data_IF_431121162895
#
_entry.id   IF_431121162895
#
_cell.length_a   1.000
_cell.length_b   1.000
_cell.length_c   1.000
_cell.angle_alpha   90.00
_cell.angle_beta   90.00
_cell.angle_gamma   90.00
#
_symmetry.space_group_name_H-M   'P 1'
#
loop_
_entity.id
_entity.type
_entity.pdbx_description
1 polymer ?
#
# COMPACT_ATOMS: atom_id res chain seq x y z
N UNK A 1 12.43 9.10 11.72
CA UNK A 1 11.18 8.40 11.01
C UNK A 1 12.34 8.56 9.37
N UNK A 2 13.08 7.30 8.88
CA UNK A 2 13.81 7.45 7.82
C UNK A 2 13.06 8.47 7.01
N UNK A 3 13.44 9.76 5.93
CA UNK A 3 12.36 9.96 4.87
C UNK A 3 12.03 8.86 3.47
N UNK A 4 10.78 8.65 3.50
CA UNK A 4 10.11 7.94 1.66
C UNK A 4 11.00 8.53 0.60
N UNK A 5 10.88 9.96 0.43
CA UNK A 5 11.40 10.27 -0.92
C UNK A 5 12.17 9.40 -1.89
N UNK A 6 13.01 8.21 -1.20
CA UNK A 6 14.00 7.60 -2.30
C UNK A 6 13.56 6.30 -2.80
N UNK A 7 11.99 5.74 -1.78
CA UNK A 7 11.66 4.96 -2.30
C UNK A 7 10.14 5.50 -3.08
N UNK A 8 9.35 6.61 -3.39
CA UNK A 8 9.14 7.14 -4.12
C UNK A 8 9.56 8.09 -5.21
N UNK A 9 11.00 8.11 -5.08
CA UNK A 9 11.67 8.44 -6.36
C UNK A 9 11.79 7.35 -7.10
N UNK A 10 12.13 6.11 -6.92
CA UNK A 10 12.18 5.02 -7.22
C UNK A 10 11.49 4.41 -7.89
N UNK A 11 9.88 4.13 -7.25
CA UNK A 11 8.89 3.63 -7.24
C UNK A 11 8.04 4.67 -8.72
N UNK A 12 8.42 6.05 -8.66
CA UNK A 12 8.10 6.92 -10.35
C UNK A 12 9.06 6.35 -11.37
N UNK A 13 9.37 5.99 -11.74
CA UNK A 13 10.86 5.39 -12.27
C UNK A 13 10.04 3.76 -12.88
N UNK A 14 9.29 2.63 -12.43
CA UNK A 14 8.56 1.88 -12.71
C UNK A 14 7.26 2.30 -13.29
N UNK A 15 6.86 1.81 -14.86
CA UNK A 15 6.04 1.67 -15.79
C UNK A 15 4.78 1.74 -15.22
N UNK A 16 5.16 0.27 -14.42
CA UNK A 16 3.46 -0.54 -13.87
C UNK A 16 3.10 0.66 -12.49
N UNK A 17 4.21 0.90 -11.55
CA UNK A 17 3.92 1.36 -10.84
C UNK A 17 3.45 3.13 -10.41
N UNK A 18 3.88 3.39 -11.44
CA UNK A 18 3.86 5.55 -11.91
C UNK A 18 2.44 5.37 -12.15
N UNK A 19 1.39 4.55 -13.03
CA UNK A 19 0.41 4.58 -14.18
C UNK A 19 -0.92 4.45 -12.83
N UNK A 20 -0.57 4.27 -11.79
CA UNK A 20 -1.67 4.14 -10.85
C UNK A 20 -2.31 5.38 -10.08
N UNK A 21 -4.01 5.93 -9.85
CA UNK A 21 -3.81 7.08 -9.79
C UNK A 21 -5.54 6.68 -9.17
N UNK A 22 -5.85 7.62 -8.27
CA UNK A 22 -7.27 7.33 -7.48
C UNK A 22 -8.40 8.35 -8.53
N UNK A 23 -9.29 7.19 -8.76
CA UNK A 23 -9.98 7.84 -9.74
C UNK A 23 -11.32 8.51 -8.92
N UNK A 24 -12.48 9.02 -9.17
CA UNK A 24 -13.25 10.08 -8.75
C UNK A 24 -14.11 9.37 -7.39
N UNK A 25 -14.19 8.06 -7.92
CA UNK A 25 -15.03 7.46 -6.88
C UNK A 25 -13.97 6.81 -6.00
N UNK A 26 -12.80 6.72 -5.66
CA UNK A 26 -11.99 6.35 -4.72
C UNK A 26 -11.91 7.64 -4.00
N UNK A 27 -11.44 9.12 -4.58
CA UNK A 27 -11.65 9.90 -3.85
C UNK A 27 -12.35 10.21 -3.05
N UNK A 28 -13.97 10.32 -3.71
CA UNK A 28 -14.85 10.39 -2.67
C UNK A 28 -15.23 9.42 -1.83
N UNK A 29 -15.13 8.09 -1.51
CA UNK A 29 -14.59 7.00 -0.19
C UNK A 29 -13.71 7.69 0.57
N UNK A 30 -12.60 8.53 0.32
CA UNK A 30 -12.08 8.67 0.92
C UNK A 30 -12.25 9.45 2.08
N UNK A 31 -13.03 10.81 1.43
CA UNK A 31 -13.59 11.86 1.86
C UNK A 31 -14.59 11.84 2.90
N UNK A 32 -15.78 10.57 2.58
CA UNK A 32 -16.70 10.00 3.39
C UNK A 32 -16.29 9.32 4.38
N UNK A 33 -15.44 8.21 4.29
CA UNK A 33 -14.67 7.72 5.67
C UNK A 33 -14.05 8.64 6.63
N UNK A 34 -13.24 9.78 5.77
CA UNK A 34 -12.18 10.03 6.31
C UNK A 34 -11.50 9.45 6.95
N UNK A 35 -10.14 10.47 7.14
CA UNK A 35 -8.13 9.78 7.32
C UNK A 35 -8.60 8.34 7.87
N UNK A 36 -8.98 8.79 9.48
CA UNK A 36 -8.73 7.56 10.33
C UNK A 36 -9.28 6.06 9.95
N UNK A 37 -10.64 6.20 9.19
CA UNK A 37 -11.43 5.29 8.95
C UNK A 37 -10.53 4.34 7.66
N UNK A 38 -9.76 5.50 6.82
CA UNK A 38 -8.64 4.67 5.44
C UNK A 38 -7.74 4.42 6.22
N UNK A 39 -7.22 4.77 7.12
CA UNK A 39 -5.77 4.31 8.32
C UNK A 39 -5.96 3.27 8.64
N UNK A 40 -7.28 3.10 9.08
CA UNK A 40 -7.57 1.57 9.91
C UNK A 40 -7.77 0.76 8.70
N UNK A 41 -8.42 0.76 7.31
CA UNK A 41 -9.12 -0.33 6.46
C UNK A 41 -7.26 -0.65 5.67
N UNK A 42 -6.42 0.36 5.59
CA UNK A 42 -5.01 -0.41 5.49
C UNK A 42 -4.65 -1.17 6.50
N UNK A 43 -4.43 -0.65 7.75
CA UNK A 43 -3.80 -1.93 9.08
C UNK A 43 -4.51 -3.49 8.93
N UNK A 44 -6.10 -3.34 9.03
CA UNK A 44 -6.74 -4.47 8.59
C UNK A 44 -6.08 -5.24 6.93
N UNK A 45 -6.21 -4.53 6.32
CA UNK A 45 -5.71 -5.25 5.03
C UNK A 45 -4.64 -5.89 5.14
N UNK A 46 -3.59 -5.59 5.67
CA UNK A 46 -1.78 -5.47 6.08
C UNK A 46 -1.94 -6.41 6.95
N UNK A 47 -2.38 -6.29 7.82
CA UNK A 47 -2.68 -7.91 9.01
C UNK A 47 -3.10 -8.96 8.39
N UNK A 48 -4.50 -8.96 7.45
CA UNK A 48 -5.03 -9.91 6.95
C UNK A 48 -4.78 -10.67 5.98
N UNK A 49 -3.97 -9.78 4.69
CA UNK A 49 -3.77 -10.32 3.74
C UNK A 49 -1.88 -10.17 3.39
N UNK A 50 -1.26 -9.41 4.34
CA UNK A 50 0.02 -9.56 4.22
C UNK A 50 1.00 -10.06 5.29
N UNK A 51 0.55 -9.92 6.53
CA UNK A 51 1.38 -10.00 7.52
C UNK A 51 1.29 -11.76 7.76
N UNK A 52 0.79 -12.97 7.42
CA UNK A 52 1.23 -14.45 7.42
C UNK A 52 2.50 -14.18 6.68
N UNK A 53 3.16 -15.18 7.36
CA UNK A 53 4.40 -15.92 6.30
C UNK A 53 4.32 -16.47 5.38
N UNK A 54 3.08 -17.26 4.53
CA UNK A 54 2.67 -17.39 4.12
C UNK A 54 1.20 -17.15 3.53
N UNK A 55 0.85 -15.52 3.44
CA UNK A 55 -0.29 -15.52 2.51
C UNK A 55 -1.29 -16.04 1.76
N UNK A 56 -2.62 -16.40 2.02
CA UNK A 56 -3.82 -17.12 1.00
C UNK A 56 -3.47 -16.16 -0.37
N UNK A 57 -3.29 -16.89 -1.60
CA UNK A 57 -2.60 -16.07 -2.65
C UNK A 57 -1.65 -15.16 -3.17
N UNK A 58 -0.61 -15.45 -2.57
CA UNK A 58 0.26 -14.46 -2.71
C UNK A 58 0.73 -14.04 -3.93
N UNK A 59 1.07 -12.71 -4.41
CA UNK A 59 0.75 -12.55 -5.55
C UNK A 59 -0.63 -11.98 -6.16
N UNK A 60 -1.52 -12.66 -5.71
CA UNK A 60 -3.21 -12.26 -6.01
C UNK A 60 -4.06 -11.45 -4.97
N UNK A 61 -3.46 -11.29 -3.69
CA UNK A 61 -4.47 -11.37 -2.16
C UNK A 61 -4.91 -9.95 -1.93
N UNK A 62 -4.51 -9.31 -3.17
CA UNK A 62 -5.07 -7.84 -3.24
C UNK A 62 -5.70 -7.44 -4.50
N UNK A 63 -6.68 -7.07 -4.45
CA UNK A 63 -6.92 -6.50 -5.79
C UNK A 63 -6.63 -5.16 -6.52
N UNK A 64 -7.09 -4.88 -7.47
CA UNK A 64 -6.65 -4.14 -8.42
C UNK A 64 -7.43 -2.58 -8.61
N UNK A 65 -8.09 -2.94 -7.93
CA UNK A 65 -9.31 -1.73 -8.07
C UNK A 65 -10.52 -2.16 -7.16
N UNK A 66 -11.36 -1.47 -6.81
CA UNK A 66 -12.46 -1.36 -6.05
C UNK A 66 -12.50 -0.54 -4.28
N UNK A 67 -11.07 -0.62 -4.10
CA UNK A 67 -10.59 0.31 -2.83
C UNK A 67 -9.45 0.97 -2.77
N UNK A 68 -9.76 2.58 -2.25
CA UNK A 68 -8.29 2.97 -2.23
C UNK A 68 -7.13 2.59 -2.22
N UNK A 69 -6.96 1.75 -0.88
CA UNK A 69 -6.37 1.42 0.20
C UNK A 69 -5.20 0.35 -1.31
N UNK A 70 -6.07 -0.40 -2.02
CA UNK A 70 -6.05 -1.49 -2.79
C UNK A 70 -5.02 -0.50 -4.16
N UNK A 71 -5.50 0.29 -4.64
CA UNK A 71 -5.07 1.27 -5.49
C UNK A 71 -3.66 1.76 -4.94
N UNK A 72 -3.59 1.72 -4.01
CA UNK A 72 -2.02 2.72 -2.78
C UNK A 72 -1.36 1.35 -2.94
N UNK A 73 -1.74 0.07 -2.77
CA UNK A 73 -1.12 -0.80 -2.19
C UNK A 73 -0.24 -1.20 -3.63
N UNK A 74 -0.88 -1.42 -4.85
CA UNK A 74 -0.31 -1.43 -6.31
C UNK A 74 0.36 -0.21 -6.67
N UNK A 75 0.39 1.27 -6.54
CA UNK A 75 1.29 1.95 -6.57
C UNK A 75 2.38 1.91 -5.87
N UNK A 76 2.14 1.62 -4.74
CA UNK A 76 3.86 1.77 -3.68
C UNK A 76 4.13 0.42 -3.47
N UNK A 77 3.72 -0.93 -4.00
CA UNK A 77 4.47 -2.08 -4.39
C UNK A 77 4.32 -2.79 -2.77
N UNK A 78 3.38 -2.26 -2.25
CA UNK A 78 3.00 -3.19 -0.51
C UNK A 78 1.48 -4.48 -0.91
N UNK A 79 1.71 -4.70 -2.35
CA UNK A 79 0.43 -5.48 -2.35
C UNK A 79 0.31 -7.13 -2.53
N UNK A 80 2.00 -7.48 -2.45
CA UNK A 80 2.38 -9.21 -1.99
C UNK A 80 3.95 -9.00 -1.63
N UNK A 81 3.88 -10.59 -0.95
CA UNK A 81 5.51 -10.97 -0.23
C UNK A 81 6.30 -10.03 -1.66
N UNK A 82 6.34 -10.66 -2.69
CA UNK A 82 7.38 -10.27 -3.55
C UNK A 82 8.00 -8.92 -3.77
N UNK A 83 6.89 -8.45 -3.70
CA UNK A 83 6.78 -6.74 -4.01
C UNK A 83 7.24 -6.45 -2.64
N UNK A 84 6.92 -6.24 -1.40
CA UNK A 84 7.40 -5.95 -0.31
C UNK A 84 9.36 -6.53 -0.22
N UNK A 85 9.83 -7.48 -0.52
CA UNK A 85 10.84 -7.82 -0.82
C UNK A 85 11.56 -7.47 -1.84
N UNK A 86 11.06 -7.12 -3.01
CA UNK A 86 11.98 -6.09 -4.05
C UNK A 86 12.06 -5.00 -3.51
N UNK A 87 10.92 -4.58 -3.03
CA UNK A 87 10.51 -2.41 -2.75
C UNK A 87 10.95 -2.11 -1.74
N UNK A 88 10.67 -2.68 -0.68
CA UNK A 88 10.98 -2.58 0.77
C UNK A 88 12.00 -3.34 1.72
N UNK A 89 12.80 -4.32 1.19
CA UNK A 89 13.86 -5.13 1.85
C UNK A 89 13.08 -6.05 2.45
N UNK A 90 11.97 -6.26 2.60
CA UNK A 90 11.13 -7.38 3.43
C UNK A 90 10.81 -8.33 3.00
N UNK A 91 11.80 -9.22 3.67
CA UNK A 91 11.87 -11.27 3.09
C UNK A 91 10.51 -11.72 2.97
N UNK A 92 10.53 -13.02 2.56
CA UNK A 92 9.35 -13.52 2.11
C UNK A 92 9.32 -14.93 3.10
N UNK A 93 8.36 -15.27 3.35
CA UNK A 93 8.23 -16.81 4.30
C UNK A 93 8.35 -16.39 5.72
N UNK A 94 8.39 -15.47 6.25
CA UNK A 94 8.68 -14.40 7.53
C UNK A 94 7.14 -13.79 7.92
N UNK A 95 6.40 -14.18 8.76
CA UNK A 95 5.50 -12.92 9.30
C UNK A 95 5.90 -11.47 9.48
N UNK A 96 5.10 -10.41 9.20
CA UNK A 96 5.11 -9.33 9.11
C UNK A 96 5.36 -8.82 10.82
N UNK A 97 6.14 -8.31 11.21
CA UNK A 97 6.35 -7.63 12.82
C UNK A 97 5.56 -6.54 12.78
N UNK A 98 5.23 -6.25 13.87
CA UNK A 98 4.35 -4.94 14.03
C UNK A 98 4.67 -3.79 13.41
N UNK A 99 6.14 -3.14 13.71
CA UNK A 99 6.97 -2.43 13.02
C UNK A 99 7.13 -2.64 11.80
N UNK A 100 7.07 -3.85 10.89
CA UNK A 100 6.64 -3.99 9.32
C UNK A 100 5.38 -3.60 9.00
N UNK A 101 4.37 -3.84 9.58
CA UNK A 101 3.18 -3.41 9.37
C UNK A 101 2.65 -2.03 9.56
N UNK A 102 3.08 -1.50 10.40
CA UNK A 102 3.25 -0.21 10.82
C UNK A 102 3.92 0.82 9.60
N UNK A 103 5.08 0.53 9.18
CA UNK A 103 5.90 0.65 7.89
C UNK A 103 4.92 0.63 6.58
N UNK A 104 4.37 0.03 6.65
CA UNK A 104 3.57 -0.41 5.30
C UNK A 104 2.11 0.30 5.03
N UNK A 105 1.95 0.23 6.32
CA UNK A 105 0.92 1.07 6.69
C UNK A 105 0.67 2.69 6.07
N UNK A 106 1.85 3.03 7.20
CA UNK A 106 2.42 4.34 7.01
C UNK A 106 2.70 4.94 5.01
N UNK A 107 3.46 4.08 4.38
CA UNK A 107 3.75 4.02 3.30
C UNK A 107 2.63 4.06 2.48
N UNK A 108 1.58 3.27 2.22
CA UNK A 108 0.12 3.51 2.21
C UNK A 108 -0.73 4.77 2.07
N UNK A 109 -0.53 5.10 3.51
CA UNK A 109 -1.06 6.35 3.82
C UNK A 109 -0.60 7.40 2.93
N UNK A 110 0.88 7.27 3.23
CA UNK A 110 1.48 8.60 2.24
C UNK A 110 1.05 8.89 1.37
N UNK A 111 0.77 7.67 0.18
CA UNK A 111 0.74 8.18 -1.24
C UNK A 111 -0.95 8.33 -1.45
N UNK A 112 -1.46 7.98 -0.23
CA UNK A 112 -3.44 8.46 -0.67
C UNK A 112 -3.21 9.73 -0.70
N UNK A 113 -2.65 10.21 0.83
CA UNK A 113 -2.48 11.78 0.96
C UNK A 113 -2.14 12.51 0.37
N UNK A 114 -0.77 11.84 -0.80
CA UNK A 114 -0.26 13.00 -2.47
C UNK A 114 -1.11 12.72 -3.20
N UNK A 115 -2.39 11.62 -3.28
CA UNK A 115 -3.03 11.87 -4.32
C UNK A 115 -4.17 11.93 -4.04
N UNK A 116 -4.94 12.54 -2.76
CA UNK A 116 -5.95 13.57 -2.58
C UNK A 116 -5.36 14.91 -2.43
N UNK A 117 -4.36 14.87 -2.78
CA UNK A 117 -3.80 16.64 -2.59
C UNK A 117 -3.23 16.49 -3.91
N UNK A 118 -3.30 16.11 -4.95
CA UNK A 118 -2.83 15.92 -6.28
C UNK A 118 -3.93 17.09 -7.11
N UNK A 119 -3.59 18.21 -8.06
CA UNK A 119 -4.43 19.24 -8.78
C UNK A 119 -5.60 17.96 -9.60
#
# INVERSE_FOLDING_TARGET
MQSLDPLFARLSRSKFRSRFRLGMKERQYCLEKGAPVIEQHAADFVAKRLAPALPANDGKQTPMRGHPVFIAQHATATCCRGCLAKWHNIPQGVSLSEEQQRYIVAVIYHWLVVQMNQP
#
